data_IF_363778002028
#
_entry.id   IF_363778002028
#
_cell.length_a   1.000
_cell.length_b   1.000
_cell.length_c   1.000
_cell.angle_alpha   90.00
_cell.angle_beta   90.00
_cell.angle_gamma   90.00
#
_symmetry.space_group_name_H-M   'P 1'
#
loop_
_entity.id
_entity.type
_entity.pdbx_description
1 polymer ?
#
# COMPACT_ATOMS: atom_id res chain seq x y z
N UNK A 1 13.60 19.70 3.64
CA UNK A 1 12.75 19.84 2.59
C UNK A 1 12.18 18.37 2.59
N UNK A 2 10.65 17.57 2.49
CA UNK A 2 10.47 16.77 2.30
C UNK A 2 9.84 16.30 0.91
N UNK A 3 10.28 15.63 0.00
CA UNK A 3 10.04 15.34 -1.35
C UNK A 3 9.37 14.68 -1.30
N UNK A 4 8.08 14.73 -2.15
CA UNK A 4 7.05 14.29 -2.58
C UNK A 4 6.77 13.56 -4.19
N UNK A 5 7.17 12.76 -4.73
CA UNK A 5 7.48 11.76 -6.18
C UNK A 5 5.76 11.39 -6.16
N UNK A 6 5.44 12.06 -7.93
CA UNK A 6 4.36 11.04 -7.76
C UNK A 6 4.36 10.58 -9.10
N UNK A 7 4.09 9.34 -9.59
CA UNK A 7 3.65 9.14 -11.15
C UNK A 7 3.39 7.77 -11.03
N UNK A 8 3.19 6.84 -12.10
CA UNK A 8 2.34 5.19 -11.95
C UNK A 8 3.60 4.28 -11.12
N UNK A 9 3.23 3.32 -10.45
CA UNK A 9 3.97 2.40 -9.93
C UNK A 9 5.18 2.07 -10.72
N UNK A 10 5.01 1.78 -11.49
CA UNK A 10 5.86 1.12 -12.87
C UNK A 10 6.64 2.16 -12.80
N UNK A 11 6.71 3.23 -13.24
CA UNK A 11 7.28 4.63 -13.55
C UNK A 11 8.00 4.95 -12.39
N UNK A 12 7.36 4.88 -11.18
CA UNK A 12 7.67 5.34 -9.46
C UNK A 12 8.80 4.04 -8.58
N UNK A 13 8.35 2.91 -8.98
CA UNK A 13 8.95 1.97 -8.47
C UNK A 13 9.87 1.05 -9.02
N UNK A 14 9.34 0.33 -10.09
CA UNK A 14 10.08 -0.77 -10.86
C UNK A 14 11.19 -0.33 -11.71
N UNK A 15 10.62 0.49 -12.33
CA UNK A 15 11.73 1.61 -13.31
C UNK A 15 12.71 1.93 -13.23
N UNK A 16 12.39 3.04 -11.99
CA UNK A 16 13.75 3.94 -11.74
C UNK A 16 14.53 2.80 -9.91
N UNK A 17 14.12 1.68 -9.77
CA UNK A 17 14.20 0.94 -8.87
C UNK A 17 15.77 1.14 -8.35
N UNK A 18 16.64 0.86 -9.10
CA UNK A 18 18.09 1.62 -8.72
C UNK A 18 18.51 2.91 -8.11
N UNK A 19 17.53 3.89 -8.83
CA UNK A 19 17.86 5.40 -8.11
C UNK A 19 17.06 5.06 -6.47
N UNK A 20 15.88 4.74 -6.47
CA UNK A 20 15.35 4.15 -5.22
C UNK A 20 16.17 3.60 -4.36
N UNK A 21 16.90 2.73 -4.72
CA UNK A 21 17.75 2.01 -3.98
C UNK A 21 19.05 2.74 -3.39
N UNK A 22 20.23 3.33 -4.10
CA UNK A 22 20.92 3.86 -4.35
C UNK A 22 20.66 5.61 -4.07
N UNK A 23 19.88 6.09 -4.36
CA UNK A 23 19.83 7.77 -3.95
C UNK A 23 18.91 7.81 -2.61
N UNK A 24 17.91 6.91 -2.46
CA UNK A 24 17.22 6.91 -0.67
C UNK A 24 17.56 6.05 -0.05
N UNK A 25 17.83 4.66 -0.42
CA UNK A 25 18.35 4.09 0.66
C UNK A 25 19.68 4.19 0.78
N UNK A 26 20.45 3.83 -0.06
CA UNK A 26 22.36 3.58 0.52
C UNK A 26 22.50 4.88 0.85
N UNK A 27 21.57 6.56 0.71
CA UNK A 27 22.40 7.77 1.22
C UNK A 27 21.11 7.80 2.43
N UNK A 28 20.41 6.86 3.10
CA UNK A 28 19.63 6.81 3.93
C UNK A 28 18.72 8.44 3.93
N UNK A 29 18.31 8.67 2.62
CA UNK A 29 17.34 10.04 2.87
C UNK A 29 16.00 9.48 2.62
N UNK A 30 15.38 10.59 3.45
CA UNK A 30 13.61 10.33 3.40
C UNK A 30 12.89 10.62 2.29
N UNK A 31 11.90 10.35 1.51
CA UNK A 31 10.95 10.58 0.61
C UNK A 31 9.42 9.76 1.02
N UNK A 32 8.56 10.49 0.54
CA UNK A 32 7.05 10.17 0.33
C UNK A 32 7.18 10.02 -1.22
N UNK A 33 7.11 8.40 -1.72
CA UNK A 33 6.81 8.25 -3.22
C UNK A 33 4.87 7.84 -2.89
N UNK A 34 4.63 8.61 -3.89
CA UNK A 34 3.14 8.48 -4.18
C UNK A 34 2.72 7.89 -5.62
N UNK A 35 2.66 6.41 -5.76
CA UNK A 35 1.47 5.60 -7.28
C UNK A 35 0.62 6.20 -7.31
N UNK A 36 0.26 6.66 -8.43
CA UNK A 36 -1.07 5.55 -9.11
C UNK A 36 -1.02 4.57 -9.62
N UNK A 37 -2.31 4.16 -9.85
CA UNK A 37 -2.35 2.67 -10.34
C UNK A 37 -1.46 1.35 -9.82
N UNK A 38 -2.30 0.58 -9.22
CA UNK A 38 -1.63 -0.27 -8.40
C UNK A 38 -1.13 -1.72 -9.57
N UNK A 39 -1.28 -3.18 -9.38
CA UNK A 39 -0.71 -4.22 -10.29
C UNK A 39 -1.21 -4.08 -11.59
N UNK A 40 -2.90 -4.19 -11.97
CA UNK A 40 -3.21 -4.16 -12.67
C UNK A 40 -4.57 -3.34 -13.11
N UNK A 41 -4.13 -2.13 -12.29
CA UNK A 41 -5.11 -1.26 -12.84
C UNK A 41 -5.68 -0.45 -13.59
N UNK A 42 -4.43 -0.41 -14.54
CA UNK A 42 -4.73 0.26 -16.18
C UNK A 42 -4.38 -1.05 -17.20
N UNK A 43 -5.29 -1.89 -17.66
CA UNK A 43 -5.09 -2.93 -18.47
C UNK A 43 -4.89 -2.47 -20.10
N UNK A 44 -5.42 -1.27 -20.09
CA UNK A 44 -5.06 -0.88 -21.59
C UNK A 44 -4.06 -0.08 -21.97
N UNK A 45 -2.92 0.31 -20.57
CA UNK A 45 -1.65 0.62 -21.21
C UNK A 45 -0.67 -0.82 -21.08
N UNK A 46 -1.25 -2.12 -20.67
CA UNK A 46 -0.70 -3.12 -20.79
C UNK A 46 0.76 -3.13 -19.92
N UNK A 47 1.36 -4.51 -19.80
CA UNK A 47 2.12 -4.65 -19.17
C UNK A 47 2.78 -3.61 -18.65
N UNK A 48 3.56 -2.94 -19.59
CA UNK A 48 4.52 -1.60 -19.85
C UNK A 48 3.96 -0.90 -18.47
N UNK A 49 2.91 -0.97 -18.11
CA UNK A 49 2.04 0.16 -16.96
C UNK A 49 1.50 -0.72 -15.90
N UNK A 50 1.68 -2.06 -16.14
CA UNK A 50 1.36 -2.46 -14.68
C UNK A 50 2.73 -2.83 -13.61
N UNK A 51 2.26 -3.07 -12.53
CA UNK A 51 3.51 -3.20 -11.51
C UNK A 51 2.96 -3.70 -10.32
N UNK A 52 3.03 -5.48 -10.49
CA UNK A 52 2.86 -6.21 -9.54
C UNK A 52 4.04 -6.34 -8.62
N UNK A 53 4.81 -6.16 -8.97
CA UNK A 53 6.46 -6.63 -8.11
C UNK A 53 6.86 -5.15 -7.16
N UNK A 54 5.87 -4.02 -7.67
CA UNK A 54 6.39 -2.73 -6.79
C UNK A 54 6.50 -2.62 -5.36
N UNK A 55 5.54 -3.39 -4.45
CA UNK A 55 5.70 -3.39 -3.25
C UNK A 55 6.89 -4.85 -2.37
N UNK A 56 7.08 -5.89 -3.33
CA UNK A 56 8.04 -7.14 -3.30
C UNK A 56 9.43 -6.57 -3.32
N UNK A 57 9.60 -5.22 -4.60
CA UNK A 57 10.72 -4.66 -4.67
C UNK A 57 11.18 -3.68 -3.75
N UNK A 58 10.01 -3.07 -3.31
CA UNK A 58 10.26 -2.16 -1.68
C UNK A 58 10.67 -3.28 -0.42
N UNK A 59 10.17 -4.23 -0.53
CA UNK A 59 10.22 -4.90 0.73
C UNK A 59 11.94 -6.07 0.82
N UNK A 60 12.52 -5.76 -0.61
CA UNK A 60 13.98 -5.68 -0.45
C UNK A 60 14.95 -4.87 -0.01
N UNK A 61 14.34 -3.69 0.65
CA UNK A 61 14.82 -2.74 1.07
C UNK A 61 14.69 -2.34 2.51
N UNK A 62 15.40 -1.95 3.14
CA UNK A 62 15.32 -1.82 4.96
C UNK A 62 14.77 -0.07 4.96
N UNK A 63 13.78 -0.07 5.67
CA UNK A 63 13.61 0.93 6.42
C UNK A 63 12.27 1.75 5.59
N UNK A 64 11.18 0.87 4.48
CA UNK A 64 10.10 1.33 3.77
C UNK A 64 9.30 0.98 4.74
N UNK A 65 8.00 1.96 4.72
CA UNK A 65 6.72 1.84 5.37
C UNK A 65 6.15 1.65 3.93
N UNK A 66 5.04 1.06 3.61
CA UNK A 66 3.90 0.68 2.35
C UNK A 66 2.73 0.85 2.83
N UNK A 67 1.99 1.56 2.56
CA UNK A 67 0.32 2.05 2.44
C UNK A 67 -0.23 1.31 1.54
N UNK A 68 -1.09 1.01 1.60
CA UNK A 68 -1.80 0.15 0.59
C UNK A 68 -3.29 0.83 0.84
N UNK A 69 -3.64 1.98 1.09
CA UNK A 69 -4.74 2.66 1.05
C UNK A 69 -6.19 1.84 0.73
N UNK A 70 -7.15 1.54 0.85
CA UNK A 70 -8.25 0.79 0.69
C UNK A 70 -9.52 1.97 -0.12
N UNK A 71 -9.37 3.20 0.54
CA UNK A 71 -10.41 3.89 0.16
C UNK A 71 -10.16 5.44 0.20
N UNK A 72 -10.41 6.37 -0.52
CA UNK A 72 -9.50 7.90 -0.65
C UNK A 72 -9.76 8.37 0.61
N UNK A 73 -10.71 8.51 1.53
CA UNK A 73 -10.20 8.92 2.90
C UNK A 73 -8.92 8.41 3.41
N UNK A 74 -9.03 6.95 3.54
CA UNK A 74 -7.44 6.85 4.16
C UNK A 74 -6.40 6.87 3.41
N UNK A 75 -6.49 7.03 2.14
CA UNK A 75 -5.29 7.83 1.48
C UNK A 75 -4.48 9.02 1.33
N UNK A 76 -6.10 10.02 1.83
CA UNK A 76 -5.80 11.36 2.31
C UNK A 76 -4.91 11.65 3.72
N UNK A 77 -5.70 10.36 4.68
CA UNK A 77 -5.43 10.37 6.04
C UNK A 77 -3.89 9.45 6.23
N UNK A 78 -3.20 8.83 5.50
CA UNK A 78 -2.23 8.11 5.19
C UNK A 78 -1.41 8.83 4.45
N UNK A 79 -1.24 10.04 3.47
CA UNK A 79 -0.41 10.70 2.80
C UNK A 79 -0.07 11.32 3.81
N UNK A 80 -0.96 12.64 4.62
CA UNK A 80 -1.16 13.57 5.32
C UNK A 80 0.31 13.28 6.71
N UNK A 81 -0.34 11.93 6.92
CA UNK A 81 0.88 11.32 8.09
C UNK A 81 2.44 10.78 7.33
N UNK A 82 2.37 10.49 6.38
CA UNK A 82 3.88 9.96 5.10
C UNK A 82 4.37 11.67 5.07
N UNK A 83 3.57 12.68 4.97
CA UNK A 83 4.10 14.15 4.84
C UNK A 83 4.21 14.27 6.44
N UNK A 84 4.19 14.04 7.22
CA UNK A 84 4.13 15.08 8.33
C UNK A 84 5.42 13.73 9.04
N UNK A 85 5.70 12.31 8.33
CA UNK A 85 6.55 11.29 9.48
C UNK A 85 8.41 11.84 9.00
N UNK A 86 8.49 13.31 9.16
CA UNK A 86 10.07 13.46 9.17
C UNK A 86 11.07 13.26 8.09
N UNK A 87 11.74 12.10 8.27
CA UNK A 87 13.60 11.55 6.97
C UNK A 87 12.39 10.28 6.98
N UNK A 88 11.46 9.76 7.53
CA UNK A 88 11.00 8.05 7.09
C UNK A 88 11.12 8.12 5.83
N UNK A 89 10.99 7.36 4.94
CA UNK A 89 10.86 6.21 4.01
C UNK A 89 9.26 5.67 3.51
N UNK A 90 8.55 6.13 2.95
CA UNK A 90 7.66 5.94 2.52
C UNK A 90 6.84 5.73 1.34
N UNK A 91 5.97 4.72 1.17
CA UNK A 91 5.63 4.69 -0.13
C UNK A 91 4.02 4.60 0.16
N UNK A 92 3.23 5.51 -0.51
CA UNK A 92 1.45 5.27 -0.54
C UNK A 92 1.22 4.44 -1.99
N UNK A 93 0.65 3.68 -1.91
CA UNK A 93 0.65 2.77 -2.91
C UNK A 93 -1.07 2.74 -3.64
N UNK A 94 -1.46 3.99 -4.17
CA UNK A 94 -2.95 4.67 -4.85
C UNK A 94 -3.49 3.20 -6.07
N UNK A 95 -4.50 3.08 -5.38
CA UNK A 95 -5.00 2.21 -7.10
C UNK A 95 -6.22 2.37 -7.36
N UNK A 96 -6.66 2.84 -8.37
CA UNK A 96 -8.36 3.19 -8.99
C UNK A 96 -9.33 2.40 -8.58
N UNK A 97 -8.95 1.21 -8.10
CA UNK A 97 -10.26 0.45 -7.23
C UNK A 97 -10.51 1.29 -6.23
N UNK A 98 -11.76 1.03 -5.23
CA UNK A 98 -12.17 1.30 -3.87
C UNK A 98 -13.34 0.65 -3.29
N UNK A 99 -12.80 0.28 -2.20
CA UNK A 99 -13.83 -0.32 -1.04
C UNK A 99 -14.70 0.50 -0.94
N UNK A 100 -16.32 0.54 -0.81
CA UNK A 100 -17.37 1.14 -0.34
C UNK A 100 -17.54 2.03 0.59
N UNK A 101 -16.64 2.07 1.56
CA UNK A 101 -16.59 2.70 2.88
C UNK A 101 -14.76 2.75 3.55
N UNK A 102 -15.06 3.77 3.97
CA UNK A 102 -13.32 3.88 4.12
C UNK A 102 -13.51 3.80 5.61
N UNK A 103 -12.10 2.97 6.03
CA UNK A 103 -11.87 2.55 7.82
C UNK A 103 -10.85 3.15 8.65
N UNK A 104 -11.28 3.37 9.53
CA UNK A 104 -10.15 4.27 10.61
C UNK A 104 -8.84 3.46 10.87
N UNK A 105 -8.10 3.98 9.97
CA UNK A 105 -6.44 3.23 9.86
C UNK A 105 -5.54 4.55 10.43
N UNK A 106 -4.57 3.66 11.07
CA UNK A 106 -3.89 4.48 12.49
C UNK A 106 -2.51 4.68 11.33
N UNK A 107 -2.24 3.65 10.45
CA UNK A 107 -1.17 3.13 9.49
C UNK A 107 0.16 1.93 10.46
N UNK A 108 -0.18 1.09 11.29
CA UNK A 108 0.18 0.29 12.17
C UNK A 108 -0.01 -0.75 12.66
N UNK A 109 -1.05 -1.07 12.45
CA UNK A 109 -2.29 -2.55 12.71
C UNK A 109 -3.21 -2.61 11.98
N UNK A 110 -3.12 -3.81 11.78
CA UNK A 110 -4.10 -4.73 11.07
C UNK A 110 -5.55 -4.39 11.90
N UNK A 111 -6.77 -4.27 11.49
CA UNK A 111 -8.24 -4.01 11.67
C UNK A 111 -9.03 -5.27 11.89
N UNK A 112 -9.55 -5.60 12.88
CA UNK A 112 -10.15 -7.08 12.67
C UNK A 112 -11.59 -6.40 12.15
N UNK A 113 -12.43 -6.59 11.02
CA UNK A 113 -13.46 -6.58 10.35
C UNK A 113 -14.70 -7.42 10.55
N UNK A 114 -14.31 -8.79 10.97
CA UNK A 114 -15.45 -9.66 11.35
C UNK A 114 -14.20 -10.75 12.17
N UNK A 115 -14.20 -11.31 12.80
CA UNK A 115 -14.25 -12.00 13.58
C UNK A 115 -14.98 -14.19 13.60
N UNK A 116 -13.81 -14.85 13.58
CA UNK A 116 -14.47 -16.40 13.08
C UNK A 116 -13.39 -17.45 13.61
N UNK A 117 -13.36 -18.60 13.57
CA UNK A 117 -12.78 -19.63 14.29
C UNK A 117 -12.14 -20.66 13.50
N UNK A 118 -12.44 -20.95 12.34
CA UNK A 118 -11.91 -21.98 11.42
C UNK A 118 -10.30 -21.52 10.69
N UNK A 119 -10.36 -19.91 10.95
CA UNK A 119 -9.18 -19.56 9.76
C UNK A 119 -9.13 -18.05 10.09
N UNK A 120 -7.82 -17.64 9.07
CA UNK A 120 -7.84 -16.20 9.23
C UNK A 120 -7.73 -15.39 7.53
N UNK A 121 -8.50 -14.44 7.46
CA UNK A 121 -8.35 -14.03 6.07
C UNK A 121 -7.33 -12.50 5.97
N UNK A 122 -6.44 -12.10 5.54
CA UNK A 122 -5.82 -10.57 5.54
C UNK A 122 -6.32 -9.66 4.18
N UNK A 123 -6.94 -8.83 4.30
CA UNK A 123 -7.24 -8.44 2.99
C UNK A 123 -6.75 -7.16 2.47
N UNK A 124 -5.92 -6.76 1.69
CA UNK A 124 -5.01 -5.58 1.72
C UNK A 124 -5.22 -4.67 0.83
N UNK A 125 -5.81 -3.22 1.41
CA UNK A 125 -6.07 -1.76 0.44
C UNK A 125 -7.35 -2.45 -0.38
N UNK A 126 -7.48 -2.14 -1.19
CA UNK A 126 -8.67 -2.32 -1.89
C UNK A 126 -9.11 -3.47 -2.36
N UNK A 127 -8.49 -4.42 -1.89
CA UNK A 127 -9.57 -5.98 -1.95
C UNK A 127 -10.10 -6.27 -0.99
N UNK A 128 -10.38 -5.33 0.42
CA UNK A 128 -11.46 -5.89 1.53
C UNK A 128 -13.00 -5.72 0.95
N UNK A 129 -13.62 -5.05 -0.09
CA UNK A 129 -15.02 -5.00 -0.52
C UNK A 129 -15.20 -6.57 -0.99
N UNK A 130 -13.91 -6.87 -2.00
CA UNK A 130 -14.13 -8.54 -2.47
C UNK A 130 -13.71 -9.18 -1.78
N UNK A 131 -12.81 -9.04 -0.89
CA UNK A 131 -12.87 -10.47 -0.11
C UNK A 131 -13.92 -10.82 0.97
N UNK A 132 -14.27 -9.80 2.06
CA UNK A 132 -15.95 -9.73 2.42
C UNK A 132 -16.57 -10.40 1.42
N UNK A 133 -16.73 -10.13 0.06
CA UNK A 133 -17.48 -10.48 -0.27
C UNK A 133 -17.70 -12.32 -0.98
N UNK A 134 -16.38 -12.69 -1.27
CA UNK A 134 -16.05 -13.83 -1.23
C UNK A 134 -16.12 -14.95 -0.13
N UNK A 135 -15.96 -14.38 1.17
CA UNK A 135 -15.48 -14.85 2.54
C UNK A 135 -16.98 -15.35 3.14
N UNK A 136 -18.20 -14.69 2.37
CA UNK A 136 -19.35 -14.51 3.09
C UNK A 136 -20.27 -16.00 4.08
N UNK A 137 -20.61 -16.16 4.50
CA UNK A 137 -21.32 -17.10 4.88
C UNK A 137 -20.07 -18.36 5.88
N UNK A 138 -18.83 -17.84 5.88
CA UNK A 138 -17.83 -18.79 6.36
C UNK A 138 -17.12 -18.20 7.49
N UNK A 139 -16.96 -18.97 8.29
CA UNK A 139 -16.77 -18.82 9.74
C UNK A 139 -14.72 -18.89 9.93
N UNK A 140 -14.75 -17.23 9.12
CA UNK A 140 -12.83 -17.01 8.75
C UNK A 140 -12.93 -15.56 9.82
N UNK A 141 -12.35 -15.51 10.41
CA UNK A 141 -11.62 -14.08 10.64
C UNK A 141 -11.36 -13.24 9.54
N UNK A 142 -11.66 -12.01 9.13
CA UNK A 142 -11.12 -11.24 8.36
C UNK A 142 -10.16 -9.56 8.75
N UNK A 143 -9.03 -9.54 8.27
CA UNK A 143 -7.98 -8.59 9.00
C UNK A 143 -8.15 -7.86 8.04
N UNK A 144 -8.34 -6.42 7.99
CA UNK A 144 -7.82 -5.45 7.19
C UNK A 144 -6.54 -4.85 7.37
N UNK A 145 -5.50 -4.89 6.07
CA UNK A 145 -4.77 -4.12 5.90
C UNK A 145 -3.79 -2.87 5.08
N UNK A 146 -4.39 -1.82 5.82
CA UNK A 146 -4.04 -0.51 5.01
C UNK A 146 -2.78 -0.14 4.62
N UNK A 147 -1.55 -0.79 5.59
CA UNK A 147 -0.18 -1.26 5.59
C UNK A 147 0.14 -2.26 5.65
N UNK A 148 0.92 -3.09 4.76
CA UNK A 148 1.86 -4.08 4.71
C UNK A 148 2.99 -3.69 4.58
N UNK A 149 4.07 -3.28 4.61
CA UNK A 149 5.56 -2.71 5.63
C UNK A 149 5.68 -1.75 6.31
N UNK A 150 5.75 -1.79 7.85
CA UNK A 150 5.91 -3.17 8.38
C UNK A 150 4.71 -4.28 8.41
N UNK A 151 4.56 -5.44 8.40
CA UNK A 151 3.81 -6.05 8.81
C UNK A 151 3.03 -6.06 9.75
N UNK A 152 1.94 -6.22 10.65
CA UNK A 152 1.51 -6.47 12.11
C UNK A 152 1.89 -7.56 12.69
N UNK A 153 3.24 -7.07 13.62
CA UNK A 153 3.88 -8.24 14.16
C UNK A 153 5.93 -7.61 15.10
#
# INVERSE_FOLDING_TARGET
LRPVVHTFASFLVERPFEQVKLDLGHQDVGAVLVSAAASFDWPAGGFTHMAPGDVALLDTLDGWTVHVPGHPDEAEQLLRQAVAAGDDKVYVRLSVQSNAQGLPVDGARFRTVREGHAGVVVAVGPMLDAALAATEGLDVTVLYAATVRPFDG
#
